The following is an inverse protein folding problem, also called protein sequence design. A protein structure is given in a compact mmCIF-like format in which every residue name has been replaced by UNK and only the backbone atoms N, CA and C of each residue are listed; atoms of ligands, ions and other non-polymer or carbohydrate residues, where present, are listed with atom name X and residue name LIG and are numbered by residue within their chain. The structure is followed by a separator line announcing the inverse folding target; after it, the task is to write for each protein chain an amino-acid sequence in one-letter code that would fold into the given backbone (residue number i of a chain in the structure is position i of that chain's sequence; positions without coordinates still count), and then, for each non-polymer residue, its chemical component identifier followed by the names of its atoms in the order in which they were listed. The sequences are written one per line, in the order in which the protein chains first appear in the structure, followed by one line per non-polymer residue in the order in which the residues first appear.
data_IF_003168871015
#
_entry.id   IF_003168871015
#
_cell.length_a   1.000
_cell.length_b   1.000
_cell.length_c   1.000
_cell.angle_alpha   90.00
_cell.angle_beta   90.00
_cell.angle_gamma   90.00
#
_symmetry.space_group_name_H-M   'P 1'
#
loop_
_entity.id
_entity.type
_entity.pdbx_description
1 polymer ?
#
# COMPACT_ATOMS: atom_id res chain seq x y z
N UNK A 1 7.33 0.30 -21.60
CA UNK A 1 6.24 -0.11 -21.15
C UNK A 1 6.27 -1.09 -19.89
N UNK A 2 5.60 -1.26 -19.03
CA UNK A 2 5.55 -2.27 -18.08
C UNK A 2 5.92 -3.77 -18.20
N UNK A 3 5.42 -4.09 -19.38
CA UNK A 3 6.26 -5.34 -19.80
C UNK A 3 7.89 -5.48 -19.98
N UNK A 4 7.91 -4.41 -20.47
CA UNK A 4 9.62 -4.32 -20.45
C UNK A 4 10.67 -3.55 -19.46
N UNK A 5 9.93 -2.90 -18.96
CA UNK A 5 10.02 -2.80 -17.08
C UNK A 5 10.87 -3.97 -15.96
N UNK A 6 9.44 -4.79 -16.23
CA UNK A 6 9.61 -5.80 -15.91
C UNK A 6 10.78 -6.88 -16.05
N UNK A 7 10.86 -6.86 -17.35
CA UNK A 7 12.00 -7.38 -18.05
C UNK A 7 13.30 -6.87 -17.58
N UNK A 8 13.55 -5.85 -17.71
CA UNK A 8 14.86 -5.15 -16.92
C UNK A 8 14.92 -5.37 -15.32
N UNK A 9 13.93 -5.33 -14.49
CA UNK A 9 13.91 -5.75 -13.33
C UNK A 9 14.69 -6.97 -12.86
N UNK A 10 13.90 -7.95 -14.00
CA UNK A 10 14.57 -9.46 -13.78
C UNK A 10 15.52 -9.57 -14.38
N UNK A 11 16.52 -9.00 -15.43
CA UNK A 11 17.35 -8.87 -15.42
C UNK A 11 19.16 -7.95 -14.55
N UNK A 12 18.31 -7.23 -13.67
CA UNK A 12 19.42 -6.14 -12.98
C UNK A 12 19.10 -6.24 -11.59
N UNK A 13 17.70 -6.78 -11.15
CA UNK A 13 17.04 -6.81 -9.89
C UNK A 13 16.57 -5.33 -9.38
N UNK A 14 17.68 -4.20 -9.27
CA UNK A 14 16.77 -2.94 -9.18
C UNK A 14 17.10 -2.02 -10.31
N UNK A 15 16.45 -0.66 -10.12
CA UNK A 15 16.55 0.29 -11.08
C UNK A 15 17.85 0.79 -10.74
N UNK A 16 18.13 0.63 -9.38
CA UNK A 16 19.77 1.55 -9.07
C UNK A 16 21.21 0.64 -9.87
N UNK A 17 20.88 -0.44 -9.72
CA UNK A 17 21.36 -1.26 -10.57
C UNK A 17 21.52 -1.30 -12.28
N UNK A 18 20.55 -1.22 -12.50
CA UNK A 18 20.32 -0.88 -13.99
C UNK A 18 20.84 0.70 -14.45
N UNK A 19 20.98 1.18 -13.40
CA UNK A 19 21.50 3.07 -13.39
C UNK A 19 22.88 2.68 -13.40
N UNK A 20 23.22 1.83 -12.64
CA UNK A 20 24.69 1.61 -12.64
C UNK A 20 25.78 1.42 -13.79
N UNK A 21 24.95 0.47 -14.82
CA UNK A 21 25.44 -0.32 -15.77
C UNK A 21 24.77 0.79 -16.85
N UNK A 22 24.69 1.72 -16.12
CA UNK A 22 24.77 2.82 -17.79
C UNK A 22 23.23 3.04 -18.76
N UNK A 23 22.24 2.10 -17.68
CA UNK A 23 20.78 2.46 -18.81
C UNK A 23 20.24 3.78 -18.21
N UNK A 24 19.80 4.25 -19.05
CA UNK A 24 18.65 5.21 -18.75
C UNK A 24 19.74 6.26 -18.35
N UNK A 25 20.52 6.63 -19.17
CA UNK A 25 21.82 8.02 -18.56
C UNK A 25 21.36 9.08 -18.35
N UNK A 26 20.57 9.43 -19.48
CA UNK A 26 19.77 10.84 -19.58
C UNK A 26 18.82 11.04 -18.67
N UNK A 27 18.26 9.76 -18.33
CA UNK A 27 17.12 9.79 -17.24
C UNK A 27 17.12 9.41 -15.91
N UNK A 28 18.28 9.37 -15.46
CA UNK A 28 18.58 8.80 -14.17
C UNK A 28 18.30 9.54 -12.67
N UNK A 29 18.32 10.80 -13.03
CA UNK A 29 17.42 11.64 -11.99
C UNK A 29 16.22 11.86 -12.17
N UNK A 30 15.31 11.84 -12.94
CA UNK A 30 14.35 12.41 -13.42
C UNK A 30 13.40 10.31 -12.70
N UNK A 31 14.29 9.29 -12.84
CA UNK A 31 13.95 8.01 -12.37
C UNK A 31 13.67 8.17 -10.93
N UNK A 32 15.09 8.37 -10.35
CA UNK A 32 15.28 8.31 -8.78
C UNK A 32 14.38 9.41 -7.92
N UNK A 33 13.86 10.22 -8.95
CA UNK A 33 12.71 11.19 -8.83
C UNK A 33 11.11 10.50 -8.22
N UNK A 34 10.95 10.00 -9.55
CA UNK A 34 9.51 9.18 -9.78
C UNK A 34 9.59 7.85 -8.82
N UNK A 35 10.69 7.20 -8.25
CA UNK A 35 11.10 6.37 -7.50
C UNK A 35 10.44 6.79 -6.14
N UNK A 36 10.96 7.99 -5.56
CA UNK A 36 10.85 8.64 -4.36
C UNK A 36 9.22 9.35 -4.16
N UNK A 37 8.93 10.08 -5.12
CA UNK A 37 7.24 10.04 -5.27
C UNK A 37 6.18 8.97 -5.23
N UNK A 38 6.60 7.62 -6.13
CA UNK A 38 5.66 6.50 -6.27
C UNK A 38 5.99 5.33 -4.85
N UNK A 39 7.57 6.29 -4.38
CA UNK A 39 7.27 4.60 -2.43
C UNK A 39 6.77 5.54 -1.73
N UNK A 40 6.44 4.77 -0.63
CA UNK A 40 5.44 5.44 0.52
C UNK A 40 7.05 5.33 2.11
N UNK A 41 7.13 6.24 2.01
CA UNK A 41 7.67 7.14 2.66
C UNK A 41 7.38 6.28 4.31
N UNK A 42 8.46 5.33 4.74
CA UNK A 42 8.32 4.18 6.05
C UNK A 42 8.54 5.12 7.18
N UNK A 43 9.39 6.28 6.91
CA UNK A 43 9.77 6.86 8.25
C UNK A 43 9.23 8.20 8.46
N UNK A 44 8.20 7.86 8.18
CA UNK A 44 6.84 9.31 8.21
C UNK A 44 6.66 9.23 9.62
N UNK A 45 6.27 10.31 10.41
CA UNK A 45 6.51 9.92 12.24
C UNK A 45 4.97 10.21 12.08
N UNK A 46 3.93 8.52 12.37
CA UNK A 46 3.10 8.00 12.58
C UNK A 46 2.58 8.23 14.22
N UNK A 47 1.87 8.52 14.77
CA UNK A 47 1.80 7.92 16.28
C UNK A 47 1.57 6.47 16.35
N UNK A 48 2.03 5.82 17.56
CA UNK A 48 1.85 4.59 17.38
C UNK A 48 0.67 4.44 18.04
N UNK A 49 -0.06 2.80 16.80
CA UNK A 49 -1.34 2.71 17.48
C UNK A 49 -1.07 1.27 18.34
N UNK A 50 -1.83 0.96 19.04
CA UNK A 50 -2.15 0.07 19.73
C UNK A 50 -2.69 -0.93 19.05
N UNK A 51 -2.48 -2.11 19.02
CA UNK A 51 -3.13 -3.24 18.58
C UNK A 51 -4.90 -3.52 19.42
N UNK A 52 -5.73 -3.85 18.62
CA UNK A 52 -7.14 -3.69 19.04
C UNK A 52 -7.74 -5.13 18.79
N UNK A 53 -8.49 -5.38 19.31
CA UNK A 53 -9.39 -6.55 19.24
C UNK A 53 -10.53 -6.05 19.11
N UNK A 54 -11.05 -6.24 17.40
CA UNK A 54 -12.63 -5.59 17.46
C UNK A 54 -13.71 -6.58 18.23
N UNK A 55 -14.63 -5.09 18.64
CA UNK A 55 -16.22 -5.33 18.86
C UNK A 55 -16.94 -4.97 17.84
N UNK A 56 -17.03 -6.44 17.47
CA UNK A 56 -18.04 -6.30 16.15
C UNK A 56 -19.57 -6.20 16.47
N UNK A 57 -20.06 -6.31 17.75
CA UNK A 57 -21.11 -6.07 18.18
C UNK A 57 -21.55 -4.55 17.73
N UNK A 58 -20.61 -4.23 18.63
CA UNK A 58 -20.94 -2.17 18.64
C UNK A 58 -20.64 -1.98 17.28
N UNK A 59 -19.73 -2.34 16.24
CA UNK A 59 -19.02 -1.85 14.93
C UNK A 59 -20.91 -2.02 13.85
N UNK A 60 -21.45 -3.57 14.40
CA UNK A 60 -22.87 -3.56 13.59
C UNK A 60 -24.15 -2.60 13.98
N UNK A 61 -24.19 -2.21 15.53
CA UNK A 61 -25.31 -1.40 15.89
C UNK A 61 -24.81 0.49 14.92
N UNK A 62 -23.31 0.80 15.48
CA UNK A 62 -23.30 1.90 14.60
C UNK A 62 -23.11 1.53 13.45
N UNK A 63 -23.06 1.07 12.48
CA UNK A 63 -23.12 0.85 10.99
C UNK A 63 -24.78 1.10 11.07
N UNK A 64 -25.77 0.27 11.57
CA UNK A 64 -26.73 0.86 11.35
C UNK A 64 -27.19 1.51 11.73
N UNK A 65 -26.86 2.88 12.99
CA UNK A 65 -27.19 4.02 13.09
C UNK A 65 -26.96 5.02 12.11
N UNK A 66 -26.06 4.81 10.98
CA UNK A 66 -25.04 5.81 9.67
C UNK A 66 -25.71 5.37 8.86
N UNK A 67 -27.00 4.12 8.71
CA UNK A 67 -28.19 3.24 7.54
C UNK A 67 -26.88 2.51 6.63
N UNK A 68 -25.71 2.11 7.15
CA UNK A 68 -24.94 1.29 6.55
C UNK A 68 -25.28 -0.56 6.79
N UNK A 69 -27.00 -0.48 6.27
CA UNK A 69 -27.56 -1.70 6.68
C UNK A 69 -26.70 -3.20 6.30
N UNK A 70 -26.03 -3.01 5.01
CA UNK A 70 -25.20 -4.27 4.42
C UNK A 70 -23.86 -4.55 5.01
N UNK A 71 -23.21 -3.18 5.46
CA UNK A 71 -22.04 -3.50 6.60
C UNK A 71 -22.34 -3.98 7.74
N UNK A 72 -23.34 -3.32 8.86
CA UNK A 72 -24.12 -3.82 9.79
C UNK A 72 -24.28 -5.58 10.07
N UNK A 73 -24.54 -5.81 8.85
CA UNK A 73 -24.97 -7.46 8.54
C UNK A 73 -23.36 -8.07 8.73
N UNK A 74 -22.84 -7.47 7.81
CA UNK A 74 -21.21 -8.33 7.82
C UNK A 74 -20.73 -8.19 9.05
N UNK A 75 -20.49 -7.23 9.56
CA UNK A 75 -20.14 -7.10 11.00
C UNK A 75 -20.62 -7.77 12.44
N UNK A 76 -21.73 -8.04 12.10
CA UNK A 76 -22.35 -9.25 12.84
C UNK A 76 -22.15 -10.22 12.49
N UNK A 77 -21.73 -10.97 11.33
CA UNK A 77 -21.52 -12.50 11.02
C UNK A 77 -20.16 -12.97 11.49
N UNK A 78 -19.27 -11.69 11.75
CA UNK A 78 -17.84 -11.75 12.11
C UNK A 78 -17.77 -11.75 13.57
N UNK A 79 -19.16 -11.61 14.33
CA UNK A 79 -19.05 -11.47 15.78
C UNK A 79 -19.70 -12.92 16.48
N UNK A 80 -19.93 -13.58 15.12
CA UNK A 80 -20.32 -15.32 15.69
C UNK A 80 -19.38 -16.13 14.95
N UNK A 81 -18.56 -16.13 14.39
CA UNK A 81 -17.13 -16.89 13.88
C UNK A 81 -16.18 -16.81 14.60
#
# INVERSE_FOLDING_TARGET
GAKTAASLLAQYGTLEQALAEGRFAAEAEALRLYRRIATMDRDAPLPALADATPTWPAAAELAREWGLGRLAGRLEALSTS
#
